data_IF_556023787395
#
_entry.id   IF_556023787395
#
_cell.length_a   1.000
_cell.length_b   1.000
_cell.length_c   1.000
_cell.angle_alpha   90.00
_cell.angle_beta   90.00
_cell.angle_gamma   90.00
#
_symmetry.space_group_name_H-M   'P 1'
#
loop_
_entity.id
_entity.type
_entity.pdbx_description
1 polymer ?
#
# COMPACT_ATOMS: atom_id res chain seq x y z
N UNK A 1 13.12 -7.40 19.36
CA UNK A 1 11.95 -7.70 19.07
C UNK A 1 10.98 -8.26 18.23
N UNK A 2 10.16 -9.34 18.68
CA UNK A 2 9.66 -10.38 17.48
C UNK A 2 8.64 -9.56 16.79
N UNK A 3 8.41 -10.09 15.22
CA UNK A 3 8.32 -9.54 14.43
C UNK A 3 6.48 -9.87 14.81
N UNK A 4 5.68 -9.41 15.88
CA UNK A 4 4.52 -9.71 15.82
C UNK A 4 4.01 -8.47 16.55
N UNK A 5 4.37 -7.40 16.53
CA UNK A 5 3.65 -5.93 16.89
C UNK A 5 4.25 -5.03 16.12
N UNK A 6 3.88 -5.24 14.28
CA UNK A 6 3.84 -4.26 13.85
C UNK A 6 2.82 -3.54 13.59
N UNK A 7 2.24 -2.73 14.42
CA UNK A 7 1.34 -1.95 14.50
C UNK A 7 0.53 -1.63 13.41
N UNK A 8 -0.48 -1.58 12.70
CA UNK A 8 -1.29 -1.56 11.37
C UNK A 8 -1.20 0.04 11.44
N UNK A 9 -0.45 0.78 10.46
CA UNK A 9 -0.57 1.98 10.17
C UNK A 9 -1.70 2.44 10.27
N UNK A 10 -2.53 3.56 10.80
CA UNK A 10 -3.70 4.21 10.50
C UNK A 10 -4.17 4.52 9.62
N UNK A 11 -2.86 5.34 8.34
CA UNK A 11 -3.26 6.04 6.94
C UNK A 11 -3.39 4.38 6.21
N UNK A 12 -2.83 3.27 6.59
CA UNK A 12 -3.29 1.92 5.66
C UNK A 12 -4.84 1.50 5.95
N UNK A 13 -4.61 1.61 7.19
CA UNK A 13 -6.19 1.30 7.50
C UNK A 13 -7.85 2.05 7.16
N UNK A 14 -7.32 3.58 6.90
CA UNK A 14 -8.17 4.37 6.62
C UNK A 14 -8.37 4.30 5.05
N UNK A 15 -6.89 3.69 4.36
CA UNK A 15 -7.39 3.52 3.17
C UNK A 15 -8.11 2.40 2.50
N UNK A 16 -7.83 1.20 3.43
CA UNK A 16 -8.18 0.40 3.13
C UNK A 16 -10.14 0.37 3.43
N UNK A 17 -10.31 0.66 4.31
CA UNK A 17 -11.97 1.05 4.82
C UNK A 17 -12.55 2.14 3.96
N UNK A 18 -11.56 3.20 3.51
CA UNK A 18 -12.13 4.33 2.37
C UNK A 18 -12.71 3.41 1.35
N UNK A 19 -11.42 2.36 0.57
CA UNK A 19 -11.34 1.83 -0.99
C UNK A 19 -12.52 1.04 -0.75
N UNK A 20 -12.56 0.34 0.12
CA UNK A 20 -14.24 -0.94 0.46
C UNK A 20 -15.38 0.12 0.27
N UNK A 21 -15.77 1.34 0.89
CA UNK A 21 -17.16 2.31 1.23
C UNK A 21 -16.89 2.84 -0.69
N UNK A 22 -15.92 2.99 -0.99
CA UNK A 22 -15.94 3.60 -2.65
C UNK A 22 -16.11 2.45 -3.89
N UNK A 23 -15.28 1.19 -3.28
CA UNK A 23 -15.93 0.03 -4.34
C UNK A 23 -17.64 0.06 -3.88
N UNK A 24 -17.93 -0.25 -3.31
CA UNK A 24 -19.49 -0.57 -2.65
C UNK A 24 -20.27 0.52 -3.12
N UNK A 25 -19.85 1.92 -3.22
CA UNK A 25 -20.27 2.77 -3.53
C UNK A 25 -20.77 2.99 -5.40
N UNK A 26 -19.72 2.63 -6.05
CA UNK A 26 -19.02 2.44 -7.35
C UNK A 26 -20.26 1.28 -8.02
N UNK A 27 -19.86 0.23 -7.52
CA UNK A 27 -21.08 -0.59 -7.57
C UNK A 27 -22.42 -0.68 -7.64
N UNK A 28 -22.94 -0.06 -6.40
CA UNK A 28 -24.33 0.00 -6.61
C UNK A 28 -25.03 1.19 -7.47
N UNK A 29 -23.60 2.64 -7.69
CA UNK A 29 -24.05 3.27 -8.61
C UNK A 29 -24.18 2.65 -10.26
N UNK A 30 -23.41 2.05 -10.56
CA UNK A 30 -22.40 1.60 -11.66
C UNK A 30 -23.95 0.22 -12.09
N UNK A 31 -24.38 -0.23 -11.49
CA UNK A 31 -25.07 -1.21 -11.80
C UNK A 31 -26.85 -0.75 -11.81
N UNK A 32 -27.08 0.58 -11.34
CA UNK A 32 -27.86 1.19 -11.16
C UNK A 32 -27.95 2.02 -12.53
N UNK A 33 -26.83 2.83 -12.23
CA UNK A 33 -26.85 3.44 -13.84
C UNK A 33 -26.83 2.47 -15.31
N UNK A 34 -26.08 1.49 -15.30
CA UNK A 34 -26.20 -0.20 -16.44
C UNK A 34 -27.51 -0.16 -16.42
N UNK A 35 -28.86 -0.48 -15.26
CA UNK A 35 -30.09 -0.28 -15.22
C UNK A 35 -31.02 0.33 -15.98
N UNK A 36 -30.81 1.97 -15.39
CA UNK A 36 -31.36 2.55 -16.23
C UNK A 36 -30.97 3.49 -17.50
N UNK A 37 -29.20 3.16 -17.93
CA UNK A 37 -29.12 3.89 -19.53
C UNK A 37 -29.35 2.67 -20.11
N UNK A 38 -29.48 1.18 -19.63
CA UNK A 38 -30.44 0.52 -21.08
C UNK A 38 -31.24 0.63 -21.48
N UNK A 39 -32.20 1.61 -21.12
CA UNK A 39 -33.39 2.31 -21.83
C UNK A 39 -33.02 3.04 -22.75
N UNK A 40 -32.32 4.19 -22.64
CA UNK A 40 -31.88 5.04 -23.43
C UNK A 40 -30.74 5.22 -24.67
N UNK A 41 -29.65 4.77 -24.45
CA UNK A 41 -28.33 5.42 -25.18
C UNK A 41 -27.10 4.35 -25.36
N UNK A 42 -26.42 3.91 -26.32
CA UNK A 42 -25.49 2.83 -26.56
C UNK A 42 -24.49 3.60 -25.82
N UNK A 43 -24.04 5.31 -26.05
CA UNK A 43 -23.17 5.83 -25.90
C UNK A 43 -22.92 6.19 -24.05
N UNK A 44 -23.83 5.95 -23.33
CA UNK A 44 -23.52 6.23 -22.23
C UNK A 44 -23.42 4.74 -20.94
N UNK A 45 -23.15 3.67 -21.57
CA UNK A 45 -23.06 2.36 -21.63
C UNK A 45 -21.27 2.01 -20.96
N UNK A 46 -20.11 2.90 -21.84
CA UNK A 46 -18.85 3.03 -21.12
C UNK A 46 -18.69 3.55 -20.06
N UNK A 47 -19.49 4.85 -19.58
CA UNK A 47 -20.12 6.06 -18.60
C UNK A 47 -20.76 4.99 -17.35
N UNK A 48 -21.33 3.37 -17.78
CA UNK A 48 -21.97 2.94 -17.02
C UNK A 48 -21.21 1.56 -16.07
N UNK A 49 -20.30 1.09 -17.10
CA UNK A 49 -19.32 -0.01 -17.04
C UNK A 49 -18.28 0.33 -15.96
N UNK A 50 -17.70 1.71 -16.46
CA UNK A 50 -16.39 2.28 -15.56
C UNK A 50 -16.74 2.10 -14.08
N UNK A 51 -17.64 2.63 -13.67
CA UNK A 51 -17.92 2.19 -12.28
C UNK A 51 -18.18 0.70 -11.79
N UNK A 52 -18.60 0.03 -12.57
CA UNK A 52 -18.64 -1.42 -12.08
C UNK A 52 -17.33 -1.99 -11.90
N UNK A 53 -16.55 -1.30 -13.33
CA UNK A 53 -14.96 -2.24 -13.36
C UNK A 53 -14.09 -1.86 -12.38
N UNK A 54 -14.48 -0.28 -11.80
CA UNK A 54 -13.55 0.21 -10.93
C UNK A 54 -13.98 -0.39 -9.27
N UNK A 55 -15.41 -0.34 -9.06
CA UNK A 55 -15.74 -1.23 -7.62
C UNK A 55 -15.72 -2.43 -7.53
N UNK A 56 -15.08 -3.55 -8.78
CA UNK A 56 -14.93 -4.87 -8.37
C UNK A 56 -13.54 -4.76 -8.13
N UNK A 57 -12.33 -3.62 -8.53
CA UNK A 57 -11.18 -3.69 -8.40
C UNK A 57 -10.51 -3.03 -7.11
N UNK A 58 -11.85 -2.20 -6.45
CA UNK A 58 -11.62 -2.08 -5.30
C UNK A 58 -11.70 -2.95 -4.17
N UNK A 59 -12.34 -3.56 -4.41
CA UNK A 59 -13.23 -4.87 -3.44
C UNK A 59 -12.44 -5.78 -3.46
N UNK A 60 -11.50 -6.57 -4.71
CA UNK A 60 -10.57 -7.39 -4.95
C UNK A 60 -9.32 -6.82 -4.09
N UNK A 61 -8.79 -5.09 -4.27
CA UNK A 61 -7.54 -4.91 -3.30
C UNK A 61 -7.90 -4.72 -2.28
N UNK A 62 -9.40 -4.22 -1.52
CA UNK A 62 -9.39 -4.19 0.12
C UNK A 62 -8.83 -5.50 1.05
N UNK A 63 -9.10 -7.08 0.31
CA UNK A 63 -8.68 -8.05 1.28
C UNK A 63 -7.42 -8.39 1.34
N UNK A 64 -6.32 -7.57 0.13
CA UNK A 64 -5.23 -7.82 0.76
C UNK A 64 -4.61 -6.84 1.90
N UNK A 65 -5.25 -5.87 1.29
CA UNK A 65 -5.13 -4.30 2.22
C UNK A 65 -5.63 -4.60 3.61
N UNK A 66 -6.53 -5.49 4.38
CA UNK A 66 -6.77 -5.86 5.42
C UNK A 66 -6.37 -6.92 6.38
N UNK A 67 -5.48 -7.41 5.69
CA UNK A 67 -5.04 -8.82 6.56
C UNK A 67 -3.79 -8.70 7.24
N UNK A 68 -4.03 -9.48 8.00
CA UNK A 68 -3.05 -9.10 9.46
C UNK A 68 -2.52 -11.17 9.43
N UNK A 69 -0.97 -11.10 9.29
CA UNK A 69 0.13 -10.45 8.77
C UNK A 69 -0.11 -9.76 7.03
N UNK A 70 0.84 -8.90 7.14
CA UNK A 70 0.81 -8.40 5.82
C UNK A 70 1.14 -9.14 4.84
N UNK A 71 0.56 -9.40 3.97
CA UNK A 71 0.87 -10.26 2.69
C UNK A 71 1.70 -9.22 1.70
N UNK A 72 3.20 -9.58 1.37
CA UNK A 72 4.20 -8.71 0.78
C UNK A 72 3.23 -8.34 -0.71
N UNK A 73 2.65 -6.67 -0.86
CA UNK A 73 1.99 -6.39 -2.02
C UNK A 73 2.06 -4.80 -1.70
N UNK A 74 2.31 -4.15 -2.50
CA UNK A 74 2.34 -2.48 -2.65
C UNK A 74 0.78 -2.51 -3.08
N UNK A 75 0.57 -1.06 -2.44
CA UNK A 75 -0.28 -0.35 -3.04
C UNK A 75 -0.40 -0.20 -4.97
N UNK A 76 -1.34 -0.38 -5.21
CA UNK A 76 -1.74 -0.10 -6.45
C UNK A 76 -1.64 1.42 -6.84
N UNK A 77 -0.23 2.41 -7.41
CA UNK A 77 -0.34 3.53 -7.70
C UNK A 77 -1.91 3.94 -9.07
N UNK A 78 -2.25 2.92 -9.68
CA UNK A 78 -2.52 3.00 -10.70
C UNK A 78 -4.41 2.87 -10.79
N UNK A 79 -4.45 1.55 -9.08
CA UNK A 79 -6.01 2.01 -8.96
C UNK A 79 -5.83 3.61 -8.49
N UNK A 80 -5.66 4.08 -7.61
CA UNK A 80 -5.22 5.44 -7.21
C UNK A 80 -5.36 6.41 -8.34
N UNK A 81 -5.19 6.41 -9.49
CA UNK A 81 -5.20 7.10 -11.07
C UNK A 81 -6.57 6.73 -11.48
N UNK A 82 -6.98 5.62 -11.24
CA UNK A 82 -8.04 5.24 -11.94
C UNK A 82 -9.24 5.77 -10.79
N UNK A 83 -9.22 5.83 -9.83
CA UNK A 83 -10.13 6.59 -8.87
C UNK A 83 -9.94 8.16 -9.07
N UNK A 84 -8.80 8.85 -9.13
CA UNK A 84 -8.64 10.24 -9.64
C UNK A 84 -9.69 10.52 -10.94
N UNK A 85 -9.35 9.92 -11.88
CA UNK A 85 -10.37 9.57 -13.06
C UNK A 85 -12.05 9.72 -13.39
N UNK A 86 -12.20 8.28 -12.32
CA UNK A 86 -13.73 8.22 -12.39
C UNK A 86 -14.16 9.38 -11.23
N UNK A 87 -13.60 10.01 -10.41
CA UNK A 87 -13.83 11.07 -9.51
C UNK A 87 -14.56 12.19 -10.32
N UNK A 88 -13.85 12.41 -11.56
CA UNK A 88 -14.34 13.77 -12.49
C UNK A 88 -15.74 13.66 -13.29
N UNK A 89 -16.11 12.11 -12.73
CA UNK A 89 -17.35 11.85 -13.77
C UNK A 89 -18.72 11.69 -12.88
N UNK A 90 -18.86 11.73 -11.10
CA UNK A 90 -19.89 11.75 -10.46
C UNK A 90 -19.71 11.48 -8.77
N UNK A 91 -18.59 11.00 -8.44
CA UNK A 91 -17.60 10.65 -6.73
C UNK A 91 -16.70 11.42 -6.13
N UNK A 92 -17.06 12.12 -5.57
CA UNK A 92 -15.97 13.04 -4.50
C UNK A 92 -15.41 11.88 -3.53
N UNK A 93 -15.71 11.03 -3.25
CA UNK A 93 -15.48 9.86 -2.64
C UNK A 93 -14.04 9.41 -2.97
N UNK A 94 -14.42 8.99 -4.38
CA UNK A 94 -13.24 8.29 -5.17
C UNK A 94 -12.09 9.40 -5.19
N UNK A 95 -12.14 10.55 -5.22
CA UNK A 95 -11.22 11.52 -5.23
C UNK A 95 -10.65 11.94 -3.87
N UNK A 96 -11.30 11.85 -3.04
CA UNK A 96 -10.40 10.92 -1.17
C UNK A 96 -9.49 9.93 -1.51
N UNK A 97 -10.47 8.75 -1.80
CA UNK A 97 -9.90 7.75 -1.90
C UNK A 97 -8.58 7.70 -2.51
N UNK A 98 -8.49 8.13 -3.98
CA UNK A 98 -7.19 8.31 -4.81
C UNK A 98 -6.29 9.44 -3.77
N UNK A 99 -6.86 9.93 -3.56
CA UNK A 99 -5.42 10.71 -2.50
C UNK A 99 -5.29 10.08 -2.01
N UNK A 100 -5.32 9.55 -1.00
CA UNK A 100 -4.86 8.64 0.12
C UNK A 100 -4.18 7.32 -0.01
N UNK A 101 -4.95 6.79 -1.38
CA UNK A 101 -4.00 5.80 -2.32
C UNK A 101 -2.48 6.19 -2.50
N UNK A 102 -2.52 7.35 -2.95
CA UNK A 102 -1.74 7.97 -3.68
C UNK A 102 -0.57 8.56 -2.69
N UNK A 103 -1.03 9.11 -1.38
CA UNK A 103 0.30 9.40 -0.27
C UNK A 103 0.24 7.82 0.61
N UNK A 104 -0.38 6.73 0.65
CA UNK A 104 0.03 5.79 1.44
C UNK A 104 0.96 4.75 0.25
N UNK A 105 0.85 4.96 -1.05
CA UNK A 105 1.86 4.44 -1.80
C UNK A 105 3.40 5.46 -1.52
N UNK A 106 3.36 6.10 -1.47
CA UNK A 106 4.30 7.08 -1.39
C UNK A 106 5.09 6.94 0.00
N UNK A 107 4.08 6.47 1.05
CA UNK A 107 4.60 6.60 2.50
C UNK A 107 5.37 5.58 2.90
N UNK A 108 6.13 6.02 3.44
CA UNK A 108 7.41 4.95 3.70
C UNK A 108 7.35 3.75 5.01
N UNK A 109 6.29 4.47 6.04
CA UNK A 109 6.06 3.13 6.78
C UNK A 109 4.77 2.81 6.65
N UNK A 110 4.11 2.89 5.57
CA UNK A 110 3.12 1.99 5.16
C UNK A 110 3.80 0.65 4.15
N UNK A 111 4.74 1.31 3.47
CA UNK A 111 5.97 0.54 2.29
C UNK A 111 6.60 -0.71 3.61
N UNK A 112 7.35 -0.33 4.48
CA UNK A 112 7.68 -1.12 5.15
C UNK A 112 7.06 -1.98 6.12
N UNK A 113 5.51 -1.13 6.20
CA UNK A 113 4.65 -2.53 6.99
C UNK A 113 4.16 -3.35 5.73
N UNK A 114 3.64 -3.45 4.39
CA UNK A 114 3.68 -4.46 3.26
C UNK A 114 4.67 -5.06 2.75
N UNK A 115 6.30 -4.78 3.45
CA UNK A 115 7.21 -5.26 3.01
C UNK A 115 8.00 -4.74 1.47
N UNK A 116 7.11 -3.57 1.27
CA UNK A 116 6.96 -3.04 -0.24
C UNK A 116 7.87 -1.56 -0.78
N UNK A 117 8.44 -1.18 0.37
CA UNK A 117 9.31 0.39 0.35
C UNK A 117 10.67 -0.40 0.18
N UNK A 118 11.28 -0.81 -1.29
CA UNK A 118 12.99 -0.34 -1.15
C UNK A 118 13.30 -1.07 -0.12
N UNK A 119 13.13 -2.64 -0.45
CA UNK A 119 13.86 -3.56 -0.01
C UNK A 119 15.23 -3.62 -0.74
N UNK A 120 15.55 -2.66 -1.91
CA UNK A 120 16.67 -2.31 -2.29
C UNK A 120 17.63 -1.50 -1.07
N UNK A 121 18.59 -2.24 -0.19
CA UNK A 121 19.52 -2.08 0.35
C UNK A 121 19.68 -2.13 1.87
N UNK A 122 18.73 -3.35 2.60
CA UNK A 122 18.39 -3.77 4.11
C UNK A 122 19.15 -5.44 3.49
N UNK A 123 20.67 -5.43 2.71
CA UNK A 123 21.05 -6.58 3.42
C UNK A 123 21.56 -6.49 4.20
N UNK A 124 21.72 -7.53 4.98
CA UNK A 124 21.89 -7.76 6.26
C UNK A 124 23.04 -7.05 6.82
N UNK A 125 22.64 -5.64 7.23
CA UNK A 125 23.32 -5.23 8.28
C UNK A 125 23.28 -5.96 9.79
N UNK A 126 24.65 -7.00 10.07
CA UNK A 126 24.89 -7.88 11.19
C UNK A 126 25.78 -6.71 11.37
N UNK A 127 26.18 -6.63 13.08
CA UNK A 127 26.64 -6.34 13.58
C UNK A 127 27.95 -7.46 13.23
N UNK A 128 29.25 -7.20 13.05
CA UNK A 128 30.80 -7.32 12.85
C UNK A 128 30.79 -8.35 14.29
N UNK A 129 30.85 -7.55 15.38
CA UNK A 129 31.33 -8.23 16.61
C UNK A 129 30.54 -9.40 17.47
N UNK A 130 29.13 -9.01 16.86
CA UNK A 130 28.92 -10.34 17.46
C UNK A 130 27.16 -10.87 16.78
N UNK A 131 27.20 -10.31 15.45
CA UNK A 131 26.08 -11.16 14.93
C UNK A 131 24.68 -10.19 14.80
N UNK A 132 24.63 -9.62 15.91
CA UNK A 132 23.20 -8.83 15.69
C UNK A 132 23.19 -8.35 14.81
N UNK A 133 21.50 -8.87 14.38
CA UNK A 133 20.49 -7.81 13.30
C UNK A 133 20.56 -6.67 13.32
N UNK A 134 21.25 -5.67 12.93
CA UNK A 134 20.94 -4.00 13.28
C UNK A 134 19.87 -3.37 12.54
N UNK A 135 18.72 -4.06 11.24
CA UNK A 135 17.73 -3.57 10.99
C UNK A 135 16.91 -2.96 11.35
N UNK A 136 16.72 -2.76 12.94
CA UNK A 136 15.95 -1.96 13.61
C UNK A 136 16.93 -1.26 14.04
N UNK A 137 18.14 -1.04 14.51
CA UNK A 137 18.93 0.02 15.32
C UNK A 137 19.14 0.96 14.46
N UNK A 138 19.53 1.08 13.43
CA UNK A 138 19.92 2.32 12.59
C UNK A 138 18.46 2.93 11.86
N UNK A 139 17.64 2.57 12.08
CA UNK A 139 15.65 3.16 11.68
C UNK A 139 15.96 4.15 12.91
N UNK A 140 16.41 3.85 14.04
CA UNK A 140 16.45 4.52 14.67
C UNK A 140 17.22 5.56 15.55
N UNK A 141 18.26 5.89 14.60
CA UNK A 141 19.43 6.55 14.73
C UNK A 141 20.42 6.80 15.73
N UNK A 142 20.54 5.45 15.84
CA UNK A 142 21.65 4.77 16.92
C UNK A 142 23.25 4.56 16.44
N UNK A 143 24.10 5.05 16.64
CA UNK A 143 25.54 4.76 16.34
C UNK A 143 26.10 4.18 16.79
N UNK A 144 25.66 3.10 17.84
CA UNK A 144 26.23 1.94 18.94
C UNK A 144 25.43 0.63 18.62
N UNK A 145 25.60 -0.30 18.55
CA UNK A 145 25.05 -1.79 18.77
C UNK A 145 24.30 -2.18 20.28
N UNK A 146 23.39 -1.84 20.27
CA UNK A 146 22.73 -2.45 21.29
C UNK A 146 23.23 -3.67 22.00
N UNK A 147 23.33 -4.38 21.49
CA UNK A 147 23.90 -5.73 22.21
C UNK A 147 25.13 -6.02 22.70
N UNK A 148 25.94 -5.00 21.94
CA UNK A 148 27.61 -5.30 22.19
C UNK A 148 28.59 -4.00 22.52
N UNK A 149 27.29 -2.88 22.37
CA UNK A 149 28.33 -1.68 22.42
C UNK A 149 29.26 -1.27 22.08
N UNK A 150 29.47 -1.92 20.47
CA UNK A 150 30.30 -1.51 19.33
C UNK A 150 29.79 -0.58 18.81
N UNK A 151 31.19 0.53 17.94
CA UNK A 151 30.62 1.53 17.25
C UNK A 151 30.10 1.48 15.93
N UNK A 152 29.92 2.76 15.19
CA UNK A 152 29.39 1.99 13.60
C UNK A 152 30.62 1.87 12.95
N UNK A 153 32.21 1.96 12.52
CA UNK A 153 32.75 1.27 11.63
C UNK A 153 33.02 -0.22 11.68
N UNK A 154 32.05 -1.28 12.61
CA UNK A 154 31.67 -2.25 12.41
C UNK A 154 30.76 -2.90 11.64
N UNK A 155 30.03 -1.88 10.55
CA UNK A 155 28.82 -2.23 10.20
C UNK A 155 29.17 -2.58 8.91
N UNK A 156 29.34 -3.72 8.69
CA UNK A 156 29.62 -4.45 7.15
C UNK A 156 27.73 -4.41 6.60
N UNK A 157 27.84 -3.79 5.29
CA UNK A 157 26.91 -3.75 4.57
C UNK A 157 27.81 -5.13 3.70
N UNK A 158 26.84 -6.00 3.83
CA UNK A 158 26.85 -7.21 3.03
C UNK A 158 26.75 -6.76 1.37
N UNK A 159 27.49 -6.76 0.28
CA UNK A 159 26.71 -6.61 -0.93
C UNK A 159 26.56 -7.79 -1.86
N UNK A 160 25.62 -7.89 -1.63
CA UNK A 160 25.48 -9.34 -2.14
C UNK A 160 25.61 -9.43 -3.12
N UNK A 161 26.88 -9.68 -4.07
CA UNK A 161 26.62 -9.62 -5.34
C UNK A 161 25.67 -10.68 -6.40
N UNK A 162 24.64 -9.76 -6.62
CA UNK A 162 23.89 -10.74 -7.73
C UNK A 162 25.08 -10.38 -9.14
N UNK A 163 25.82 -10.97 -8.79
CA UNK A 163 26.16 -11.62 -10.22
C UNK A 163 25.91 -12.63 -10.37
N UNK A 164 25.11 -13.89 -11.18
CA UNK A 164 24.39 -14.43 -11.67
C UNK A 164 22.87 -14.28 -12.22
#
# INVERSE_FOLDING_TARGET
MTPHDATKPGLLNAYAVMTLIDGILNLCLGVLAVGVLFCGTIICAPLGAYPVVLGILELVQFGPLNRTPPGRRDVPVWLAVMQLIGSLFSNPLALATGIIGLVAGNDARVKAYLGGGGQANYLSLTCRQCGFDLRGSVAAGHNTCPECGADAPHITAARDSMRG
#
